data_IF_940372411697
#
_entry.id   IF_940372411697
#
_cell.length_a   1.000
_cell.length_b   1.000
_cell.length_c   1.000
_cell.angle_alpha   90.00
_cell.angle_beta   90.00
_cell.angle_gamma   90.00
#
_symmetry.space_group_name_H-M   'P 1'
#
loop_
_entity.id
_entity.type
_entity.pdbx_description
1 polymer ?
#
# COMPACT_ATOMS: atom_id res chain seq x y z
N UNK A 1 0.10 6.24 14.82
CA UNK A 1 0.08 5.81 13.41
C UNK A 1 -0.79 4.61 12.77
N UNK A 2 -1.70 5.29 11.65
CA UNK A 2 -2.51 3.90 11.32
C UNK A 2 -2.17 3.38 9.81
N UNK A 3 -1.39 2.36 10.06
CA UNK A 3 -0.79 1.33 9.27
C UNK A 3 -1.29 0.37 9.47
N UNK A 4 -2.09 -0.59 8.38
CA UNK A 4 -2.28 -2.18 8.45
C UNK A 4 -1.52 -2.62 7.42
N UNK A 5 -1.19 -4.06 8.03
CA UNK A 5 -0.46 -4.96 6.67
C UNK A 5 -0.81 -6.04 7.53
N UNK A 6 -1.15 -6.96 5.70
CA UNK A 6 -1.24 -7.82 5.38
C UNK A 6 -0.18 -9.09 4.45
N UNK A 7 -0.21 -9.93 4.64
CA UNK A 7 0.78 -10.61 3.78
C UNK A 7 0.78 -11.39 2.76
N UNK A 8 1.68 -11.56 1.73
CA UNK A 8 0.84 -12.14 0.66
C UNK A 8 1.68 -13.59 0.14
N UNK A 9 0.88 -14.77 -0.54
CA UNK A 9 2.02 -15.89 -0.48
C UNK A 9 3.06 -15.65 -1.90
N UNK A 10 2.71 -14.58 -2.46
CA UNK A 10 3.93 -14.82 -3.86
C UNK A 10 4.34 -13.01 -3.78
N UNK A 11 5.36 -13.32 -4.64
CA UNK A 11 6.33 -11.80 -4.84
C UNK A 11 5.54 -11.14 -5.96
N UNK A 12 4.73 -11.50 -6.74
CA UNK A 12 3.79 -10.85 -7.91
C UNK A 12 2.81 -11.22 -7.75
N UNK A 13 1.94 -10.56 -6.66
CA UNK A 13 0.34 -10.86 -6.91
C UNK A 13 -0.25 -9.48 -6.47
N UNK A 14 -1.36 -9.71 -7.83
CA UNK A 14 -2.06 -8.53 -7.91
C UNK A 14 -3.36 -9.01 -7.31
N UNK A 15 -4.13 -8.05 -6.72
CA UNK A 15 -5.07 -8.02 -5.22
C UNK A 15 -6.39 -8.05 -6.06
N UNK A 16 -7.01 -9.84 -5.26
CA UNK A 16 -8.04 -10.43 -5.89
C UNK A 16 -9.34 -9.21 -5.66
N UNK A 17 -10.20 -8.99 -6.31
CA UNK A 17 -11.31 -7.70 -5.98
C UNK A 17 -12.10 -8.42 -4.91
N UNK A 18 -12.37 -9.34 -4.60
CA UNK A 18 -12.94 -9.77 -3.62
C UNK A 18 -12.27 -9.45 -1.90
N UNK A 19 -11.13 -9.68 -2.22
CA UNK A 19 -9.89 -9.24 -1.04
C UNK A 19 -10.15 -7.96 -0.59
N UNK A 20 -10.02 -7.15 -1.89
CA UNK A 20 -9.83 -5.59 -1.75
C UNK A 20 -11.15 -5.37 -1.01
N UNK A 21 -12.32 -5.42 -1.63
CA UNK A 21 -13.84 -5.45 -1.11
C UNK A 21 -14.05 -5.80 0.25
N UNK A 22 -13.41 -6.40 1.09
CA UNK A 22 -13.61 -7.07 2.09
C UNK A 22 -12.36 -5.78 3.14
N UNK A 23 -11.51 -5.51 2.26
CA UNK A 23 -10.47 -4.92 3.34
C UNK A 23 -11.13 -3.40 3.07
N UNK A 24 -11.67 -3.25 1.88
CA UNK A 24 -12.70 -1.68 2.17
C UNK A 24 -13.70 -1.42 3.14
N UNK A 25 -14.40 -2.47 3.11
CA UNK A 25 -15.89 -2.71 4.23
C UNK A 25 -15.12 -2.65 5.56
N UNK A 26 -13.97 -2.49 5.63
CA UNK A 26 -13.55 -2.87 7.14
C UNK A 26 -12.57 -1.30 7.63
N UNK A 27 -11.64 -1.14 6.71
CA UNK A 27 -10.86 0.05 6.43
C UNK A 27 -11.21 1.13 5.84
N UNK A 28 -11.90 0.82 4.72
CA UNK A 28 -11.94 1.89 3.51
C UNK A 28 -13.26 2.69 3.93
N UNK A 29 -13.76 3.14 3.09
CA UNK A 29 -13.62 3.07 1.47
C UNK A 29 -12.51 3.58 1.68
N UNK A 30 -11.66 3.27 0.50
CA UNK A 30 -10.21 3.53 0.41
C UNK A 30 -10.42 4.87 -0.69
N UNK A 31 -9.52 6.03 -0.88
CA UNK A 31 -9.59 7.27 -1.65
C UNK A 31 -8.53 7.02 -2.79
N UNK A 32 -7.60 6.67 -2.24
CA UNK A 32 -5.81 6.52 -3.33
C UNK A 32 -5.41 5.02 -3.25
N UNK A 33 -5.34 4.32 -4.47
CA UNK A 33 -4.42 3.16 -4.96
C UNK A 33 -2.95 4.11 -5.37
N UNK A 34 -2.05 4.10 -4.07
CA UNK A 34 -1.21 4.28 -4.14
C UNK A 34 -0.04 4.01 -5.17
N UNK A 35 -0.02 2.87 -5.85
CA UNK A 35 0.76 1.87 -6.04
C UNK A 35 -0.04 1.10 -7.15
N UNK A 36 -0.32 1.90 -8.77
CA UNK A 36 -1.08 1.24 -9.74
C UNK A 36 -1.12 0.83 -11.04
N UNK A 37 -1.77 0.69 -11.57
CA UNK A 37 -1.69 0.58 -13.05
C UNK A 37 -3.10 1.02 -13.27
N UNK A 38 -3.12 1.56 -14.64
CA UNK A 38 -4.74 1.79 -15.52
C UNK A 38 -5.48 0.75 -15.52
N UNK A 39 -4.80 -0.18 -15.79
CA UNK A 39 -5.76 -1.94 -15.68
C UNK A 39 -5.89 -2.24 -14.40
N UNK A 40 -5.40 -2.17 -13.25
CA UNK A 40 -5.93 -2.73 -12.33
C UNK A 40 -5.88 -1.67 -10.87
N UNK A 41 -6.12 -0.88 -11.05
CA UNK A 41 -6.16 0.32 -10.02
C UNK A 41 -7.50 -0.25 -9.28
N UNK A 42 -7.48 -0.12 -8.01
CA UNK A 42 -9.10 -0.31 -7.14
C UNK A 42 -9.84 1.05 -6.57
N UNK A 43 -9.20 2.02 -6.91
CA UNK A 43 -9.61 3.37 -6.59
C UNK A 43 -9.35 4.20 -7.24
N UNK A 44 -10.10 5.49 -7.92
CA UNK A 44 -11.14 6.31 -8.64
C UNK A 44 -9.90 7.02 -8.89
N UNK A 45 -9.17 7.46 -7.41
CA UNK A 45 -7.51 8.23 -7.79
C UNK A 45 -6.96 7.12 -7.16
N UNK A 46 -5.67 7.62 -8.01
CA UNK A 46 -4.65 6.35 -7.77
C UNK A 46 -3.21 6.93 -8.41
N UNK A 47 -2.14 6.27 -8.27
CA UNK A 47 -0.50 6.62 -8.72
C UNK A 47 -0.11 5.65 -9.48
N UNK A 48 0.17 5.83 -11.00
CA UNK A 48 1.07 4.93 -11.93
C UNK A 48 2.53 5.16 -11.83
N UNK A 49 3.11 4.10 -12.05
CA UNK A 49 4.78 3.94 -12.12
C UNK A 49 5.25 5.45 -12.54
N UNK A 50 4.63 5.94 -13.34
CA UNK A 50 5.14 7.34 -14.22
C UNK A 50 4.27 8.62 -13.27
N UNK A 51 3.84 8.47 -12.54
CA UNK A 51 3.04 9.58 -11.47
C UNK A 51 4.16 9.25 -10.15
N UNK A 52 5.01 7.91 -9.82
CA UNK A 52 5.55 7.66 -9.06
C UNK A 52 5.28 7.94 -7.61
N UNK A 53 3.96 7.06 -6.95
CA UNK A 53 3.65 7.36 -5.85
C UNK A 53 4.77 7.69 -4.53
N UNK A 54 6.14 7.43 -4.88
CA UNK A 54 6.91 7.50 -3.58
C UNK A 54 7.29 9.09 -3.44
N UNK A 55 7.19 10.14 -4.66
CA UNK A 55 7.11 11.39 -4.64
C UNK A 55 5.88 12.10 -4.47
N UNK A 56 5.13 11.33 -4.26
CA UNK A 56 3.66 12.21 -3.83
C UNK A 56 3.02 12.63 -2.65
N UNK A 57 2.54 12.91 -1.97
CA UNK A 57 1.56 12.92 -0.58
C UNK A 57 0.38 12.57 -0.66
N UNK A 58 0.41 11.66 0.30
CA UNK A 58 -0.98 10.65 0.39
C UNK A 58 -1.70 11.37 1.54
N UNK A 59 -2.95 11.24 0.58
CA UNK A 59 -4.19 12.00 1.74
C UNK A 59 -5.77 11.26 1.69
N UNK A 60 -6.23 10.91 2.98
CA UNK A 60 -7.08 10.10 3.12
C UNK A 60 -6.64 8.42 3.19
N UNK A 61 -7.88 7.39 3.24
CA UNK A 61 -7.76 6.30 3.20
C UNK A 61 -7.01 5.65 2.01
N UNK A 62 -5.41 5.00 2.36
CA UNK A 62 -4.72 4.55 1.26
C UNK A 62 -4.87 2.69 0.99
N UNK A 63 -4.92 2.43 -0.06
CA UNK A 63 -4.19 1.08 -0.37
C UNK A 63 -3.13 1.46 -0.66
N UNK A 64 -2.40 0.30 -0.64
CA UNK A 64 -0.73 0.15 -1.34
C UNK A 64 -0.49 -1.16 -1.24
N UNK A 65 -0.42 -1.88 -2.34
CA UNK A 65 0.09 -3.33 -3.10
C UNK A 65 1.11 -2.43 -3.93
N UNK A 66 2.44 -2.36 -3.52
CA UNK A 66 3.43 -2.23 -3.90
C UNK A 66 4.05 -3.55 -4.49
N UNK A 67 5.49 -2.85 -5.70
CA UNK A 67 5.88 -4.45 -6.30
C UNK A 67 6.73 -4.03 -5.11
N UNK A 68 6.80 -5.93 -5.07
CA UNK A 68 8.15 -6.93 -4.14
C UNK A 68 9.11 -6.40 -4.51
N UNK A 69 10.44 -6.65 -3.87
CA UNK A 69 11.76 -6.84 -4.52
C UNK A 69 12.15 -5.58 -3.57
N UNK A 70 13.42 -5.10 -4.22
CA UNK A 70 14.56 -4.09 -3.33
C UNK A 70 13.59 -2.53 -3.41
N UNK A 71 12.47 -2.54 -4.23
CA UNK A 71 11.56 -1.17 -3.38
C UNK A 71 10.51 -1.17 -2.71
N UNK A 72 10.82 -2.48 -2.24
CA UNK A 72 9.68 -2.72 -1.06
C UNK A 72 10.00 -2.03 0.56
N UNK A 73 11.04 -1.96 0.92
CA UNK A 73 11.62 -1.01 1.84
C UNK A 73 11.24 0.72 1.87
N UNK A 74 11.68 1.15 0.40
CA UNK A 74 11.21 2.33 0.25
C UNK A 74 9.57 2.66 0.10
N UNK A 75 8.89 1.81 -0.25
CA UNK A 75 7.26 1.52 -0.17
C UNK A 75 6.68 1.59 1.74
N UNK A 76 7.62 0.98 2.19
CA UNK A 76 7.09 1.25 3.34
C UNK A 76 7.36 2.06 4.46
N UNK A 77 8.70 2.30 3.77
CA UNK A 77 8.94 3.32 4.76
C UNK A 77 8.14 5.19 4.69
N UNK A 78 7.49 4.98 3.25
CA UNK A 78 6.93 6.48 2.70
C UNK A 78 5.33 6.10 3.21
N UNK A 79 4.85 4.69 3.63
CA UNK A 79 3.80 4.47 4.20
C UNK A 79 3.62 5.03 5.68
N UNK A 80 4.75 4.82 6.26
CA UNK A 80 4.71 4.62 7.44
C UNK A 80 4.66 6.47 7.90
N UNK A 81 5.64 6.97 7.14
CA UNK A 81 5.81 9.05 7.03
C UNK A 81 4.82 9.02 6.82
N UNK A 82 3.80 9.07 5.74
CA UNK A 82 2.33 9.74 5.11
C UNK A 82 1.48 9.46 6.28
N UNK A 83 1.33 7.54 7.30
CA UNK A 83 0.37 7.57 8.18
C UNK A 83 1.02 8.38 9.08
N UNK A 84 1.71 9.52 9.57
CA UNK A 84 2.14 10.36 10.30
C UNK A 84 1.62 11.78 9.94
N UNK A 85 1.99 11.88 8.45
CA UNK A 85 1.27 13.35 7.71
C UNK A 85 0.08 13.71 7.73
N UNK A 86 -0.32 12.46 5.99
CA UNK A 86 -1.49 13.22 5.59
C UNK A 86 -2.53 12.20 5.58
N UNK A 87 -2.01 10.73 5.62
CA UNK A 87 -2.92 9.50 5.33
C UNK A 87 -3.57 9.32 6.25
N UNK A 88 -4.75 8.82 5.95
CA UNK A 88 -6.00 8.90 7.54
C UNK A 88 -5.66 7.25 7.95
N UNK A 89 -5.52 5.98 6.96
CA UNK A 89 -4.69 4.91 7.16
C UNK A 89 -4.46 4.75 5.90
N UNK A 90 -3.43 3.91 6.19
CA UNK A 90 -2.55 2.91 4.81
C UNK A 90 -2.78 1.68 5.24
N UNK A 91 -3.35 0.89 4.34
CA UNK A 91 -3.11 -0.46 4.63
C UNK A 91 -2.28 -0.77 3.17
N UNK A 92 -1.55 -1.95 3.62
CA UNK A 92 -0.24 -2.40 2.96
C UNK A 92 -0.53 -4.09 2.85
N UNK A 93 -0.32 -4.49 1.46
CA UNK A 93 -0.88 -6.09 1.05
C UNK A 93 0.93 -6.15 0.93
N UNK A 94 1.31 -6.90 1.43
CA UNK A 94 3.13 -7.14 1.43
C UNK A 94 3.28 -8.86 1.86
N UNK A 95 4.52 -9.28 1.37
CA UNK A 95 4.83 -10.82 1.91
C UNK A 95 5.14 -10.88 2.82
N UNK A 96 5.14 -12.17 3.75
CA UNK A 96 6.16 -11.84 4.97
C UNK A 96 7.09 -12.27 4.99
N UNK A 97 7.38 -11.16 5.69
CA UNK A 97 9.41 -11.17 5.43
C UNK A 97 9.92 -10.78 6.66
N UNK A 98 9.43 -11.01 7.64
CA UNK A 98 9.97 -10.80 9.23
C UNK A 98 11.39 -10.68 9.50
N UNK A 99 12.30 -11.14 8.62
CA UNK A 99 13.81 -11.11 8.51
C UNK A 99 14.58 -9.86 8.08
N UNK A 100 13.02 -8.74 7.52
CA UNK A 100 14.11 -7.89 6.53
C UNK A 100 14.17 -6.44 7.63
N UNK A 101 14.90 -5.48 7.70
CA UNK A 101 14.96 -4.39 8.35
C UNK A 101 13.79 -3.46 8.06
N UNK A 102 12.67 -3.82 7.00
CA UNK A 102 11.88 -2.35 6.81
C UNK A 102 10.36 -3.35 7.95
N UNK A 103 10.70 -4.94 7.66
CA UNK A 103 9.90 -5.29 8.76
C UNK A 103 9.52 -4.79 9.97
N UNK A 104 10.84 -5.07 10.66
CA UNK A 104 11.64 -4.37 11.98
C UNK A 104 10.96 -2.82 12.01
N UNK A 105 11.39 -2.05 11.35
CA UNK A 105 11.40 -0.99 11.17
C UNK A 105 9.67 0.19 11.03
N UNK A 106 9.04 -0.56 9.87
CA UNK A 106 7.78 -0.22 9.78
C UNK A 106 6.52 -0.62 10.07
N UNK A 107 6.72 -2.24 10.12
CA UNK A 107 5.45 -2.82 10.34
C UNK A 107 4.95 -3.19 11.55
#
# INVERSE_FOLDING_TARGET
MNTVHFSSASDDWATPQDFFDKMSSVWGPFDLDVCASPGNAKCRRFFTKEDNGLSKDWLGRCWMNPPYGRAIGAWMKKAYEESLRGAQVVVCLVPARTDTAWWHDYA
#
